data_IF_709410517426
#
_entry.id   IF_709410517426
#
_cell.length_a   1.000
_cell.length_b   1.000
_cell.length_c   1.000
_cell.angle_alpha   90.00
_cell.angle_beta   90.00
_cell.angle_gamma   90.00
#
_symmetry.space_group_name_H-M   'P 1'
#
loop_
_entity.id
_entity.type
_entity.pdbx_description
1 polymer ?
#
# COMPACT_ATOMS: atom_id res chain seq x y z
N UNK A 1 45.11 -8.23 -36.63
CA UNK A 1 44.55 -8.91 -35.85
C UNK A 1 44.75 -9.10 -34.32
N UNK A 2 46.10 -9.26 -34.23
CA UNK A 2 46.53 -8.69 -33.03
C UNK A 2 46.48 -7.91 -31.45
N UNK A 3 45.99 -6.92 -32.12
CA UNK A 3 46.03 -5.63 -31.70
C UNK A 3 44.29 -5.44 -31.13
N UNK A 4 43.18 -5.69 -31.75
CA UNK A 4 42.06 -5.79 -31.68
C UNK A 4 41.37 -6.87 -30.56
N UNK A 5 41.96 -8.25 -30.44
CA UNK A 5 42.52 -8.66 -29.31
C UNK A 5 42.43 -8.36 -28.04
N UNK A 6 43.70 -7.25 -27.69
CA UNK A 6 44.12 -6.78 -26.78
C UNK A 6 42.78 -5.76 -26.31
N UNK A 7 42.58 -4.89 -26.96
CA UNK A 7 41.52 -4.30 -26.98
C UNK A 7 40.20 -4.24 -26.50
N UNK A 8 39.76 -6.10 -26.85
CA UNK A 8 38.40 -6.56 -26.27
C UNK A 8 39.03 -7.57 -24.83
N UNK A 9 40.15 -7.98 -24.66
CA UNK A 9 40.70 -8.42 -23.27
C UNK A 9 40.77 -7.31 -22.20
N UNK A 10 41.30 -5.93 -22.62
CA UNK A 10 41.13 -5.21 -21.40
C UNK A 10 39.58 -4.31 -20.96
N UNK A 11 38.89 -4.71 -22.47
CA UNK A 11 37.51 -4.47 -22.10
C UNK A 11 36.48 -5.33 -21.15
N UNK A 12 36.92 -6.51 -21.17
CA UNK A 12 36.17 -7.71 -20.45
C UNK A 12 36.84 -7.38 -19.05
N UNK A 13 38.01 -7.22 -19.08
CA UNK A 13 38.68 -6.90 -17.02
C UNK A 13 38.21 -6.04 -16.93
N UNK A 14 37.74 -5.05 -17.72
CA UNK A 14 37.44 -3.40 -16.46
C UNK A 14 36.19 -3.60 -16.39
N UNK A 15 35.04 -4.31 -17.14
CA UNK A 15 33.57 -4.48 -16.35
C UNK A 15 32.92 -5.70 -15.30
N UNK A 16 33.44 -5.99 -14.70
CA UNK A 16 33.38 -6.82 -12.73
C UNK A 16 33.43 -5.42 -11.68
N UNK A 17 34.08 -4.47 -12.04
CA UNK A 17 33.84 -2.89 -11.21
C UNK A 17 32.83 -2.03 -11.15
N UNK A 18 31.29 -2.46 -11.70
CA UNK A 18 30.15 -2.20 -11.94
C UNK A 18 29.08 -2.71 -10.60
N UNK A 19 29.14 -4.04 -10.02
CA UNK A 19 28.69 -4.51 -9.03
C UNK A 19 28.30 -3.81 -8.06
N UNK A 20 28.02 -2.21 -7.96
CA UNK A 20 27.71 -1.88 -6.49
C UNK A 20 26.65 -2.63 -6.03
N UNK A 21 27.00 -3.59 -5.33
CA UNK A 21 25.52 -4.48 -4.50
C UNK A 21 25.33 -3.41 -3.89
N UNK A 22 23.86 -3.02 -3.50
CA UNK A 22 23.32 -1.84 -2.77
C UNK A 22 23.66 -2.63 -0.95
N UNK A 23 23.87 -3.53 -0.91
CA UNK A 23 23.82 -4.63 0.52
C UNK A 23 25.14 -3.78 1.93
N UNK A 24 26.02 -2.86 0.70
CA UNK A 24 26.94 -1.68 1.06
C UNK A 24 26.53 -0.61 2.18
N UNK A 25 24.77 -0.35 1.95
CA UNK A 25 24.48 0.38 2.96
C UNK A 25 23.86 -0.28 4.15
N UNK A 26 24.70 -0.78 4.88
CA UNK A 26 24.60 -1.72 6.50
C UNK A 26 24.48 -0.01 7.45
N UNK A 27 23.26 0.56 7.27
CA UNK A 27 23.12 1.56 8.26
C UNK A 27 23.74 1.02 9.72
N UNK A 28 24.58 1.24 10.34
CA UNK A 28 24.75 1.00 11.71
C UNK A 28 24.23 1.86 12.62
N UNK A 29 22.81 2.02 12.67
CA UNK A 29 21.84 3.16 13.39
C UNK A 29 21.30 1.90 14.63
N UNK A 30 21.86 1.53 15.52
CA UNK A 30 21.73 1.22 16.90
C UNK A 30 20.13 1.05 17.22
N UNK A 31 19.19 1.59 16.93
CA UNK A 31 18.07 2.24 16.90
C UNK A 31 17.02 1.50 15.65
N UNK A 32 17.45 0.60 14.36
CA UNK A 32 16.77 0.30 13.60
C UNK A 32 16.73 -1.36 13.60
N UNK A 33 15.03 -1.55 13.71
CA UNK A 33 14.34 -2.75 14.21
C UNK A 33 13.86 -2.92 12.49
N UNK A 34 14.51 -3.64 11.78
CA UNK A 34 13.73 -4.31 10.86
C UNK A 34 12.68 -5.03 11.07
N UNK A 35 11.50 -4.56 10.78
CA UNK A 35 10.09 -5.44 10.83
C UNK A 35 9.86 -6.47 9.64
N UNK A 36 9.71 -7.43 9.79
CA UNK A 36 9.67 -8.60 8.59
C UNK A 36 8.25 -8.72 8.68
N UNK A 37 7.30 -7.94 7.60
CA UNK A 37 5.67 -8.33 7.78
C UNK A 37 5.47 -8.74 6.66
N UNK A 38 5.11 -10.20 7.01
CA UNK A 38 4.58 -11.09 5.95
C UNK A 38 3.43 -10.95 5.35
N UNK A 39 3.51 -9.96 4.02
CA UNK A 39 2.27 -9.66 3.36
C UNK A 39 1.14 -10.69 3.07
N UNK A 40 0.58 -11.08 3.75
CA UNK A 40 -0.76 -11.74 3.51
C UNK A 40 -1.83 -11.00 2.52
N UNK A 41 -2.08 -10.59 1.90
CA UNK A 41 -3.56 -10.27 0.52
C UNK A 41 -4.72 -11.35 1.12
N UNK A 42 -5.21 -11.02 2.06
CA UNK A 42 -6.81 -11.47 2.28
C UNK A 42 -7.74 -10.90 1.48
N UNK A 43 -8.22 -11.67 1.03
CA UNK A 43 -9.61 -11.79 -0.05
C UNK A 43 -10.66 -9.97 0.87
N UNK A 44 -11.19 -9.48 0.10
CA UNK A 44 -12.06 -7.99 0.56
C UNK A 44 -13.23 -8.47 0.13
N UNK A 45 -14.99 -8.38 0.59
CA UNK A 45 -15.75 -8.00 -0.23
C UNK A 45 -16.26 -6.95 -0.05
N UNK A 46 -16.48 -5.74 -0.91
CA UNK A 46 -16.99 -4.51 -1.04
C UNK A 46 -18.53 -4.10 -1.41
N UNK A 47 -19.14 -3.38 -0.22
CA UNK A 47 -20.67 -3.37 -0.74
C UNK A 47 -20.54 -1.72 -0.45
N UNK A 48 -20.98 -1.36 -1.60
CA UNK A 48 -20.32 0.54 -1.71
C UNK A 48 -21.89 1.28 -1.81
N UNK A 49 -22.16 2.43 -1.81
CA UNK A 49 -23.34 3.45 -1.85
C UNK A 49 -24.53 2.45 -0.90
N UNK A 50 -24.70 1.74 0.50
CA UNK A 50 -25.57 1.28 1.18
C UNK A 50 -26.21 2.07 1.49
N UNK A 51 -27.04 2.80 1.47
CA UNK A 51 -28.20 3.73 2.21
C UNK A 51 -28.55 3.03 3.13
N UNK A 52 -28.41 3.54 4.48
CA UNK A 52 -28.35 3.02 5.98
C UNK A 52 -29.51 4.16 6.11
N UNK A 53 -29.69 5.20 5.77
CA UNK A 53 -30.77 5.65 6.21
C UNK A 53 -31.62 6.80 5.74
N UNK A 54 -32.62 7.31 5.64
CA UNK A 54 -33.25 8.59 4.95
C UNK A 54 -34.52 9.38 6.04
N UNK A 55 -33.21 10.32 6.93
CA UNK A 55 -34.18 11.50 7.56
C UNK A 55 -34.50 12.20 6.89
N UNK A 56 -35.71 12.95 6.98
CA UNK A 56 -36.76 13.84 6.73
C UNK A 56 -35.60 15.30 6.86
N UNK A 57 -35.65 15.86 5.88
CA UNK A 57 -34.52 17.25 6.41
C UNK A 57 -35.15 18.64 5.98
N UNK A 58 -35.89 19.25 7.18
CA UNK A 58 -37.31 20.48 6.86
C UNK A 58 -36.65 21.16 6.38
N UNK A 59 -37.72 22.09 5.26
CA UNK A 59 -36.97 22.68 4.19
C UNK A 59 -36.08 22.30 2.95
N UNK A 60 -35.82 20.72 2.82
CA UNK A 60 -34.92 20.34 2.15
C UNK A 60 -35.36 19.11 1.42
N UNK A 61 -34.81 18.51 0.05
CA UNK A 61 -34.96 16.92 -0.41
C UNK A 61 -34.36 15.98 0.89
N UNK A 62 -35.33 14.93 0.52
CA UNK A 62 -34.57 14.12 1.84
C UNK A 62 -33.69 13.39 1.10
N UNK A 63 -32.14 13.36 1.61
CA UNK A 63 -30.61 13.00 1.36
C UNK A 63 -30.17 11.23 1.98
N UNK A 64 -30.39 10.92 1.17
CA UNK A 64 -29.88 9.47 1.70
C UNK A 64 -27.96 9.48 2.19
N UNK A 65 -28.41 8.92 3.55
CA UNK A 65 -27.33 8.87 4.19
C UNK A 65 -26.59 7.14 3.65
N UNK A 66 -25.33 7.41 3.36
CA UNK A 66 -25.36 6.32 2.62
C UNK A 66 -23.70 5.66 3.50
N UNK A 67 -23.19 4.77 3.14
CA UNK A 67 -21.48 4.12 3.81
C UNK A 67 -21.37 2.63 2.93
N UNK A 68 -19.84 2.69 2.69
CA UNK A 68 -19.62 1.65 1.93
C UNK A 68 -19.10 0.51 3.29
N UNK A 69 -19.23 -0.47 3.35
CA UNK A 69 -19.06 -1.55 3.76
C UNK A 69 -17.83 -2.34 3.39
N UNK A 70 -16.45 -2.66 3.84
CA UNK A 70 -15.02 -3.34 3.38
C UNK A 70 -15.64 -4.43 4.45
N UNK A 71 -15.07 -5.48 4.01
CA UNK A 71 -15.78 -6.70 5.11
C UNK A 71 -14.30 -7.88 4.37
N UNK A 72 -13.31 -8.05 5.43
CA UNK A 72 -12.40 -9.59 4.67
C UNK A 72 -12.80 -10.81 4.69
N UNK A 73 -12.69 -11.66 3.76
CA UNK A 73 -13.34 -12.99 3.81
C UNK A 73 -12.79 -13.77 4.88
N UNK A 74 -13.90 -13.91 5.90
CA UNK A 74 -13.41 -15.26 7.06
C UNK A 74 -14.82 -15.95 7.67
N UNK A 75 -14.28 -16.81 8.05
CA UNK A 75 -15.30 -17.55 8.77
C UNK A 75 -15.80 -17.17 10.25
N UNK A 76 -14.59 -16.53 10.78
CA UNK A 76 -14.76 -16.01 12.46
C UNK A 76 -15.34 -15.01 12.46
N UNK A 77 -15.78 -14.10 13.72
CA UNK A 77 -16.75 -13.46 13.58
C UNK A 77 -15.31 -12.38 14.16
N UNK A 78 -15.43 -11.05 13.55
CA UNK A 78 -14.57 -10.07 13.05
C UNK A 78 -15.57 -8.82 14.03
N UNK A 79 -14.32 -7.88 14.88
CA UNK A 79 -15.14 -6.90 15.13
C UNK A 79 -15.48 -5.81 14.36
N UNK A 80 -16.19 -4.82 13.97
CA UNK A 80 -16.88 -4.10 13.14
C UNK A 80 -16.01 -2.62 13.58
N UNK A 81 -15.25 -1.69 12.71
CA UNK A 81 -14.90 -0.60 12.83
C UNK A 81 -15.45 0.48 11.85
N UNK A 82 -16.15 1.29 12.71
CA UNK A 82 -16.88 2.34 12.48
C UNK A 82 -16.47 3.42 12.13
N UNK A 83 -16.01 4.14 10.61
CA UNK A 83 -15.27 5.30 9.96
C UNK A 83 -16.57 6.40 9.99
N UNK A 84 -16.52 7.71 10.38
CA UNK A 84 -17.02 8.43 10.38
C UNK A 84 -16.60 9.33 10.10
N UNK A 85 -16.32 9.69 8.70
CA UNK A 85 -15.84 11.05 7.53
C UNK A 85 -16.15 12.41 8.57
N UNK A 86 -15.13 12.87 8.77
CA UNK A 86 -15.15 14.54 9.07
C UNK A 86 -16.65 15.06 8.38
N UNK A 87 -16.86 16.70 8.45
CA UNK A 87 -17.54 17.15 8.04
C UNK A 87 -17.47 18.70 8.78
N UNK A 88 -18.11 19.34 8.11
CA UNK A 88 -18.83 20.78 8.41
C UNK A 88 -19.94 20.82 8.97
N UNK A 89 -20.25 21.24 10.22
CA UNK A 89 -21.94 21.82 10.96
C UNK A 89 -21.89 22.74 9.67
N UNK A 90 -23.10 22.59 8.72
CA UNK A 90 -24.13 23.50 8.07
C UNK A 90 -25.11 24.22 8.95
N UNK A 91 -24.85 25.63 9.49
CA UNK A 91 -25.51 26.45 10.04
C UNK A 91 -26.44 27.46 8.85
#
# INVERSE_FOLDING_TARGET
MKSYLKCLMLFVVMMPCLSLNAQTLSINHKDTEVIDVKIEKSEIEMISNLVYAQPPIYGYKNKALEMDIIKPVSKELLPTVVFVPGGGFVS
#
